data_IF_294618316803
#
_entry.id   IF_294618316803
#
_cell.length_a   1.000
_cell.length_b   1.000
_cell.length_c   1.000
_cell.angle_alpha   90.00
_cell.angle_beta   90.00
_cell.angle_gamma   90.00
#
_symmetry.space_group_name_H-M   'P 1'
#
loop_
_entity.id
_entity.type
_entity.pdbx_description
1 polymer ?
#
# COMPACT_ATOMS: atom_id res chain seq x y z
N UNK A 1 17.81 20.68 -9.04
CA UNK A 1 17.05 20.10 -8.16
C UNK A 1 17.28 19.25 -6.65
N UNK A 2 16.24 18.98 -5.81
CA UNK A 2 16.37 18.21 -4.45
C UNK A 2 15.96 17.11 -4.57
N UNK A 3 16.52 16.19 -4.09
CA UNK A 3 16.35 14.59 -4.41
C UNK A 3 17.35 14.34 -2.72
N UNK A 4 16.12 12.65 -1.89
CA UNK A 4 16.88 12.35 -1.28
C UNK A 4 17.43 11.07 -1.90
N UNK A 5 18.31 10.82 -1.50
CA UNK A 5 19.59 9.71 -1.61
C UNK A 5 20.34 8.84 -0.43
N UNK A 6 19.98 7.18 -0.72
CA UNK A 6 20.16 6.40 0.59
C UNK A 6 21.68 6.24 -0.05
N UNK A 7 22.62 6.26 1.12
CA UNK A 7 23.83 5.56 0.92
C UNK A 7 24.30 4.14 1.37
N UNK A 8 24.40 3.15 0.38
CA UNK A 8 24.64 1.60 0.73
C UNK A 8 25.30 1.50 2.72
N UNK A 9 25.34 0.35 3.19
CA UNK A 9 23.82 -0.68 3.15
C UNK A 9 22.76 0.08 3.14
N UNK A 10 22.47 0.92 3.44
CA UNK A 10 21.60 1.98 4.41
C UNK A 10 21.29 2.34 5.66
N UNK A 11 20.20 2.29 5.92
CA UNK A 11 20.22 3.03 7.67
C UNK A 11 19.17 4.21 7.74
N UNK A 12 18.43 4.66 8.57
CA UNK A 12 17.34 6.32 8.15
C UNK A 12 18.64 7.05 8.44
N UNK A 13 19.84 6.99 9.19
CA UNK A 13 20.89 8.35 9.20
C UNK A 13 21.61 8.18 7.73
N UNK A 14 21.49 7.72 6.89
CA UNK A 14 22.27 7.19 5.46
C UNK A 14 21.37 7.96 4.61
N UNK A 15 20.27 8.71 4.83
CA UNK A 15 19.45 9.31 3.94
C UNK A 15 19.63 10.60 4.07
N UNK A 16 20.59 11.39 2.80
CA UNK A 16 20.70 12.85 3.08
C UNK A 16 20.33 13.94 1.63
N UNK A 17 19.80 14.42 1.65
CA UNK A 17 19.46 15.74 1.09
C UNK A 17 20.79 15.88 -0.35
N UNK A 18 20.60 15.86 -1.46
CA UNK A 18 21.15 16.37 -2.82
C UNK A 18 20.35 16.66 -3.25
N UNK A 19 21.63 17.75 -4.61
CA UNK A 19 21.26 18.81 -5.44
C UNK A 19 21.50 17.86 -6.63
N UNK A 20 20.72 17.91 -7.85
CA UNK A 20 20.75 16.87 -8.85
C UNK A 20 20.81 17.72 -9.79
N UNK A 21 21.10 17.60 -11.43
CA UNK A 21 20.16 18.28 -12.43
C UNK A 21 19.24 17.25 -12.93
N UNK A 22 18.08 17.87 -13.22
CA UNK A 22 16.51 17.06 -14.31
C UNK A 22 17.51 16.19 -15.71
N UNK A 23 16.61 15.50 -15.99
CA UNK A 23 17.01 14.91 -16.96
C UNK A 23 16.12 15.30 -18.42
N UNK A 24 16.28 15.71 -19.35
CA UNK A 24 14.97 15.71 -20.58
C UNK A 24 14.80 14.31 -20.92
N UNK A 25 13.39 14.52 -20.67
CA UNK A 25 12.93 13.15 -21.63
C UNK A 25 12.99 12.65 -23.11
N UNK A 26 13.67 11.06 -22.66
CA UNK A 26 14.24 11.09 -24.05
C UNK A 26 12.38 10.45 -24.75
N UNK A 27 12.92 9.52 -26.18
CA UNK A 27 11.62 8.82 -26.27
C UNK A 27 11.09 7.58 -25.89
N UNK A 28 9.38 7.95 -25.89
CA UNK A 28 8.55 7.18 -25.08
C UNK A 28 8.91 7.42 -23.55
N UNK A 29 9.51 8.78 -22.84
CA UNK A 29 9.38 9.04 -21.56
C UNK A 29 8.08 10.19 -21.72
N UNK A 30 8.62 10.71 -20.22
CA UNK A 30 7.97 11.91 -19.91
C UNK A 30 8.62 12.40 -18.49
N UNK A 31 8.45 13.83 -18.51
CA UNK A 31 9.34 14.26 -17.02
C UNK A 31 8.04 14.68 -15.71
N UNK A 32 8.18 14.33 -14.79
CA UNK A 32 7.25 14.37 -14.22
C UNK A 32 7.38 15.36 -12.54
N UNK A 33 6.75 17.02 -12.60
CA UNK A 33 7.22 17.04 -10.69
C UNK A 33 6.57 16.81 -9.99
N UNK A 34 7.21 16.41 -9.25
CA UNK A 34 6.61 15.10 -8.10
C UNK A 34 6.15 16.36 -7.28
N UNK A 35 4.73 16.45 -6.32
CA UNK A 35 4.37 16.54 -5.91
C UNK A 35 4.16 16.45 -4.43
N UNK A 36 3.51 14.92 -4.42
CA UNK A 36 4.06 13.93 -3.32
C UNK A 36 4.32 12.96 -3.73
N UNK A 37 4.84 11.95 -2.75
CA UNK A 37 4.51 11.03 -2.28
C UNK A 37 4.84 10.34 -0.91
N UNK A 38 4.61 8.87 -0.67
CA UNK A 38 3.94 8.65 0.36
C UNK A 38 4.45 7.00 0.58
N UNK A 39 4.62 6.64 2.06
CA UNK A 39 5.39 6.06 2.49
C UNK A 39 4.86 4.39 2.58
N UNK A 40 5.76 3.60 2.89
CA UNK A 40 5.30 2.12 2.58
C UNK A 40 6.25 1.23 3.32
N UNK A 41 6.10 0.01 3.90
CA UNK A 41 6.81 -0.71 4.76
C UNK A 41 7.96 -1.18 3.73
N UNK A 42 7.75 -1.27 2.43
CA UNK A 42 8.53 -1.51 1.19
C UNK A 42 9.78 -0.11 1.40
N UNK A 43 9.51 0.88 1.29
CA UNK A 43 10.33 1.93 0.92
C UNK A 43 11.41 1.53 2.19
N UNK A 44 10.27 1.61 3.62
CA UNK A 44 11.16 1.47 4.97
C UNK A 44 12.56 0.09 4.63
N UNK A 45 11.77 -0.97 4.22
CA UNK A 45 12.75 -1.87 3.92
C UNK A 45 14.17 -1.98 3.27
N UNK A 46 13.92 -1.13 2.34
CA UNK A 46 14.97 -0.48 1.30
C UNK A 46 15.50 -0.05 2.64
N UNK A 47 14.86 1.70 2.36
CA UNK A 47 15.71 2.69 3.32
C UNK A 47 16.88 1.90 4.42
N UNK A 48 16.46 1.14 5.33
CA UNK A 48 16.83 -0.08 6.69
C UNK A 48 17.91 -0.86 6.03
N UNK A 49 17.94 -1.14 4.61
CA UNK A 49 19.18 -2.01 4.09
C UNK A 49 18.48 -3.26 4.15
N UNK A 50 17.35 -3.99 5.10
CA UNK A 50 16.82 -5.34 4.66
C UNK A 50 16.63 -5.90 3.60
N UNK A 51 16.00 -4.60 2.80
CA UNK A 51 16.02 -4.69 0.92
C UNK A 51 16.97 -4.13 0.45
N UNK A 52 18.75 -4.71 -0.20
CA UNK A 52 19.77 -3.91 -0.46
C UNK A 52 19.05 -2.83 -1.72
N UNK A 53 19.74 -1.81 -1.61
CA UNK A 53 19.72 -1.15 -2.91
C UNK A 53 20.86 -0.95 -3.38
N UNK A 54 21.10 -0.26 -4.30
CA UNK A 54 22.52 0.38 -4.91
C UNK A 54 22.82 1.94 -4.16
N UNK A 55 23.91 1.98 -3.73
CA UNK A 55 24.54 3.74 -3.64
C UNK A 55 24.48 4.57 -4.29
N UNK A 56 23.50 5.57 -3.46
CA UNK A 56 22.81 6.60 -4.49
C UNK A 56 21.58 6.57 -4.35
N UNK A 57 21.32 5.69 -4.51
CA UNK A 57 19.29 5.40 -5.17
C UNK A 57 18.71 6.35 -4.15
N UNK A 58 17.77 7.16 -4.93
CA UNK A 58 16.78 8.11 -4.59
C UNK A 58 15.67 6.90 -4.36
N UNK A 59 14.91 6.86 -2.99
CA UNK A 59 14.06 6.18 -2.52
C UNK A 59 12.75 6.49 -2.80
N UNK A 60 11.47 5.82 -2.11
CA UNK A 60 10.43 5.80 -2.20
C UNK A 60 9.33 5.28 -3.50
N UNK A 61 8.58 4.60 -3.50
CA UNK A 61 7.93 3.70 -4.49
C UNK A 61 6.63 4.00 -4.81
N UNK A 62 6.03 5.36 -4.04
CA UNK A 62 4.80 5.89 -4.47
C UNK A 62 5.42 7.23 -5.34
N UNK A 63 4.47 8.15 -6.22
CA UNK A 63 4.63 8.99 -6.69
C UNK A 63 2.97 9.93 -7.09
N UNK A 64 3.19 11.00 -6.80
CA UNK A 64 1.92 12.20 -7.59
C UNK A 64 2.64 13.27 -8.04
N UNK A 65 2.16 13.27 -8.91
CA UNK A 65 2.92 14.66 -9.41
C UNK A 65 1.85 15.43 -10.82
N UNK A 66 2.73 16.55 -11.98
CA UNK A 66 2.01 17.01 -12.92
C UNK A 66 3.38 16.91 -14.18
N UNK A 67 3.24 16.31 -15.07
CA UNK A 67 3.59 16.78 -16.03
C UNK A 67 4.37 17.53 -16.82
N UNK A 68 5.73 17.77 -16.73
CA UNK A 68 5.56 19.23 -17.16
C UNK A 68 6.78 19.20 -18.61
N UNK A 69 7.52 17.81 -18.80
CA UNK A 69 7.88 17.62 -20.24
C UNK A 69 7.59 16.18 -20.66
N UNK A 70 7.16 16.58 -22.53
CA UNK A 70 7.00 15.06 -23.51
C UNK A 70 7.90 14.84 -23.83
N UNK A 71 8.53 13.60 -24.21
CA UNK A 71 9.72 13.12 -24.72
C UNK A 71 8.82 12.61 -26.12
N UNK A 72 9.70 12.55 -27.16
CA UNK A 72 9.24 11.94 -28.55
C UNK A 72 8.31 10.19 -28.90
N UNK A 73 7.41 10.62 -29.18
CA UNK A 73 6.78 9.13 -29.19
C UNK A 73 5.08 9.10 -28.34
N UNK A 74 5.50 9.32 -27.08
CA UNK A 74 4.27 9.43 -26.16
C UNK A 74 2.91 10.06 -26.60
N UNK A 75 2.45 9.27 -26.68
CA UNK A 75 0.28 10.11 -26.46
C UNK A 75 -0.28 9.72 -26.08
N UNK A 76 -0.25 9.34 -24.78
CA UNK A 76 -1.08 8.82 -23.53
C UNK A 76 -1.17 9.78 -22.48
N UNK A 77 -0.14 10.96 -22.54
CA UNK A 77 -0.01 11.85 -21.23
C UNK A 77 0.46 13.06 -21.94
N UNK A 78 0.27 14.33 -21.87
CA UNK A 78 0.50 15.53 -21.98
C UNK A 78 0.78 16.48 -20.80
N UNK A 79 1.86 17.72 -21.23
CA UNK A 79 2.07 18.84 -20.41
C UNK A 79 0.70 18.96 -19.42
N UNK A 80 1.20 19.32 -18.14
CA UNK A 80 -0.08 19.54 -17.34
C UNK A 80 -0.87 18.47 -16.72
N UNK A 81 -0.90 17.20 -17.44
CA UNK A 81 -1.25 16.15 -16.81
C UNK A 81 -0.91 15.64 -14.80
N UNK A 82 -2.20 15.19 -14.40
CA UNK A 82 -1.85 15.16 -13.41
C UNK A 82 -1.81 13.56 -13.29
N UNK A 83 -0.58 12.71 -12.84
CA UNK A 83 -0.41 11.68 -12.65
C UNK A 83 0.05 10.98 -11.05
N UNK A 84 -0.27 9.26 -11.47
CA UNK A 84 -0.09 8.68 -10.07
C UNK A 84 0.78 8.03 -10.60
N UNK A 85 2.08 6.84 -10.18
CA UNK A 85 3.16 5.80 -10.42
C UNK A 85 2.51 4.93 -10.36
N UNK A 86 2.85 3.98 -11.35
CA UNK A 86 2.97 2.50 -10.97
C UNK A 86 3.71 1.89 -9.83
N UNK A 87 3.45 1.19 -8.91
CA UNK A 87 4.54 0.74 -7.81
C UNK A 87 5.35 -0.90 -9.22
N UNK A 88 4.32 -1.05 -9.87
CA UNK A 88 4.96 -2.18 -10.41
C UNK A 88 4.82 -2.01 -12.38
N UNK A 89 5.44 -1.27 -12.78
CA UNK A 89 5.81 0.14 -14.08
C UNK A 89 5.61 -1.43 -15.33
N UNK A 90 6.24 -2.06 -14.99
CA UNK A 90 5.94 -3.42 -15.92
C UNK A 90 4.71 -4.45 -16.13
N UNK A 91 3.80 -4.44 -14.75
CA UNK A 91 2.60 -5.35 -14.80
C UNK A 91 1.68 -4.84 -15.93
N UNK A 92 1.12 -5.11 -16.81
CA UNK A 92 0.11 -4.24 -17.63
C UNK A 92 -1.04 -4.93 -17.14
N UNK A 93 -1.29 -6.10 -16.93
CA UNK A 93 -2.59 -6.92 -16.02
C UNK A 93 -2.46 -8.30 -16.34
N UNK A 94 -3.36 -8.86 -15.75
CA UNK A 94 -3.83 -10.30 -15.56
C UNK A 94 -2.29 -11.32 -14.70
N UNK A 95 -2.15 -12.40 -15.07
CA UNK A 95 -0.85 -13.05 -14.07
C UNK A 95 0.40 -12.89 -14.59
N UNK A 96 0.77 -12.37 -13.52
CA UNK A 96 2.24 -11.69 -13.56
C UNK A 96 3.50 -12.65 -13.81
N UNK A 97 4.04 -12.32 -14.63
CA UNK A 97 5.27 -12.82 -14.58
C UNK A 97 6.72 -12.30 -13.93
N UNK A 98 7.67 -13.34 -13.93
CA UNK A 98 8.65 -12.65 -12.88
C UNK A 98 9.57 -11.01 -13.10
N UNK A 99 9.50 -11.00 -14.32
CA UNK A 99 9.97 -9.54 -15.40
C UNK A 99 8.99 -8.54 -14.97
N UNK A 100 7.58 -8.85 -14.68
CA UNK A 100 6.53 -8.33 -14.44
C UNK A 100 6.87 -7.41 -13.27
N UNK A 101 7.77 -8.43 -11.89
CA UNK A 101 7.60 -7.50 -10.77
C UNK A 101 8.67 -7.33 -10.71
N UNK A 102 9.62 -6.51 -11.70
CA UNK A 102 10.68 -5.81 -11.53
C UNK A 102 10.66 -4.17 -11.95
N UNK A 103 11.58 -3.49 -11.51
CA UNK A 103 11.20 -2.10 -11.87
C UNK A 103 10.88 -1.67 -10.92
N UNK A 104 10.71 -1.65 -9.73
CA UNK A 104 10.05 -1.42 -9.00
C UNK A 104 10.99 0.31 -8.46
N UNK A 105 10.28 1.60 -8.61
CA UNK A 105 10.60 2.68 -8.16
C UNK A 105 11.33 2.93 -6.72
N UNK A 106 12.27 3.57 -6.45
CA UNK A 106 12.93 3.29 -5.02
C UNK A 106 13.59 2.26 -4.92
N UNK A 107 13.45 0.79 -5.19
CA UNK A 107 14.58 -0.39 -5.28
C UNK A 107 15.10 -0.95 -6.07
N UNK A 108 14.70 -1.01 -7.36
CA UNK A 108 15.01 -1.06 -8.82
C UNK A 108 15.76 -0.28 -9.60
N UNK A 109 15.61 0.59 -9.23
CA UNK A 109 15.16 2.27 -10.57
C UNK A 109 15.10 3.07 -8.85
N UNK A 110 15.68 4.49 -9.77
CA UNK A 110 15.34 5.55 -8.87
C UNK A 110 13.59 5.87 -8.52
N UNK A 111 13.64 6.59 -7.68
CA UNK A 111 12.43 6.69 -7.05
C UNK A 111 11.62 7.81 -6.68
N UNK A 112 10.78 8.23 -5.83
CA UNK A 112 9.91 9.69 -6.29
C UNK A 112 10.26 10.61 -4.93
N UNK A 113 11.39 10.20 -4.38
CA UNK A 113 12.12 11.62 -3.43
C UNK A 113 13.18 12.44 -3.77
N UNK A 114 12.37 12.58 -4.53
CA UNK A 114 12.88 13.54 -6.21
C UNK A 114 11.94 15.04 -6.23
N UNK A 115 11.90 15.91 -6.81
CA UNK A 115 11.50 17.20 -7.21
C UNK A 115 10.92 16.79 -8.68
N UNK A 116 11.73 16.46 -9.56
CA UNK A 116 11.58 15.91 -10.80
C UNK A 116 11.91 14.79 -10.62
N UNK A 117 11.40 13.78 -11.49
CA UNK A 117 11.33 12.35 -12.20
C UNK A 117 11.49 12.26 -13.77
N UNK A 118 12.35 12.09 -14.34
CA UNK A 118 11.96 11.22 -15.86
C UNK A 118 11.82 9.93 -15.96
N UNK A 119 10.78 9.24 -16.53
CA UNK A 119 10.73 7.82 -16.58
C UNK A 119 9.95 7.30 -17.88
N UNK A 120 9.82 6.36 -18.15
CA UNK A 120 8.83 5.70 -19.49
C UNK A 120 7.83 6.35 -19.06
N UNK A 121 6.43 7.33 -20.16
CA UNK A 121 5.50 7.40 -19.99
C UNK A 121 4.39 5.95 -19.57
N UNK A 122 4.55 4.79 -19.70
CA UNK A 122 4.26 3.78 -19.25
C UNK A 122 4.30 3.38 -17.44
N UNK A 123 5.10 4.33 -17.09
CA UNK A 123 5.24 4.28 -15.13
C UNK A 123 3.99 4.87 -15.40
N UNK A 124 3.60 5.57 -15.19
CA UNK A 124 2.07 6.31 -15.04
C UNK A 124 0.69 6.22 -15.47
N UNK A 125 0.33 6.22 -14.60
CA UNK A 125 -1.61 6.31 -14.64
C UNK A 125 -2.09 7.96 -14.90
N UNK A 126 -3.04 8.09 -15.38
CA UNK A 126 -3.92 9.78 -14.69
C UNK A 126 -3.84 9.44 -13.18
N UNK A 127 -3.75 10.37 -12.31
CA UNK A 127 -4.23 10.10 -10.91
C UNK A 127 -6.37 10.80 -10.89
N UNK A 128 -6.60 10.11 -9.86
CA UNK A 128 -8.05 10.40 -9.57
C UNK A 128 -8.41 11.72 -9.68
N UNK A 129 -9.16 12.48 -10.09
CA UNK A 129 -10.07 13.55 -10.35
C UNK A 129 -10.01 14.21 -8.72
N UNK A 130 -10.91 13.66 -8.16
CA UNK A 130 -11.35 14.03 -6.80
C UNK A 130 -10.44 14.19 -5.41
N UNK A 131 -8.92 14.13 -6.06
CA UNK A 131 -8.09 13.64 -4.85
C UNK A 131 -7.10 15.19 -5.04
N UNK A 132 -6.30 15.32 -3.83
CA UNK A 132 -4.94 16.40 -4.53
C UNK A 132 -4.11 14.87 -4.59
N UNK A 133 -2.42 15.61 -4.19
CA UNK A 133 -1.10 14.77 -4.65
C UNK A 133 -1.41 13.87 -3.67
N UNK A 134 -1.29 14.21 -2.16
CA UNK A 134 -0.87 13.84 -1.46
C UNK A 134 -2.04 12.45 -1.17
N UNK A 135 -3.50 12.38 -1.45
CA UNK A 135 -3.52 11.40 -1.18
C UNK A 135 -3.95 10.39 -1.94
N UNK A 136 -3.52 11.09 -3.62
CA UNK A 136 -3.75 10.10 -4.60
C UNK A 136 -1.76 9.20 -4.74
N UNK A 137 -0.96 9.69 -4.15
CA UNK A 137 0.08 8.89 -3.89
C UNK A 137 -0.12 7.80 -2.65
N UNK A 138 -1.18 7.65 -2.04
CA UNK A 138 -1.24 6.76 -0.88
C UNK A 138 -1.95 5.51 -1.80
N UNK A 139 -2.14 5.60 -3.22
CA UNK A 139 -3.09 4.75 -3.77
C UNK A 139 -1.97 3.69 -4.57
N UNK A 140 -0.89 4.13 -4.81
CA UNK A 140 0.25 3.16 -5.89
C UNK A 140 0.41 2.03 -5.24
N UNK A 141 0.72 2.29 -4.07
CA UNK A 141 1.04 0.71 -3.19
C UNK A 141 0.07 0.21 -2.35
N UNK A 142 0.04 0.80 -1.24
CA UNK A 142 -1.56 0.57 -0.25
C UNK A 142 -2.46 0.46 -0.85
N UNK A 143 -3.00 1.50 -0.94
CA UNK A 143 -4.39 1.58 -1.88
C UNK A 143 -4.85 0.31 -2.61
N UNK A 144 -3.66 0.15 -4.04
CA UNK A 144 -3.53 -1.16 -4.76
C UNK A 144 -3.65 -2.68 -4.18
N UNK A 145 -2.68 -2.48 -3.16
CA UNK A 145 -2.77 -4.01 -2.09
C UNK A 145 -3.96 -3.83 -1.79
N UNK A 146 -4.71 -3.27 -1.14
CA UNK A 146 -6.31 -3.20 -0.43
C UNK A 146 -7.25 -3.25 -1.75
N UNK A 147 -7.46 -2.92 -2.62
CA UNK A 147 -8.25 -3.37 -3.99
C UNK A 147 -7.78 -4.88 -4.00
N UNK A 148 -6.57 -4.89 -4.46
CA UNK A 148 -6.46 -5.98 -5.10
C UNK A 148 -7.02 -7.51 -4.20
N UNK A 149 -6.57 -7.40 -2.32
CA UNK A 149 -6.82 -8.27 -1.70
C UNK A 149 -8.91 -8.08 -1.54
N UNK A 150 -9.31 -7.17 -1.85
CA UNK A 150 -11.10 -7.17 -2.07
C UNK A 150 -11.38 -7.72 -3.13
N UNK A 151 -10.97 -7.30 -4.12
CA UNK A 151 -11.85 -7.10 -5.76
C UNK A 151 -11.12 -8.53 -6.42
N UNK A 152 -9.81 -8.67 -6.52
CA UNK A 152 -8.94 -9.59 -7.17
C UNK A 152 -8.98 -10.87 -6.53
N UNK A 153 -8.35 -10.76 -5.94
CA UNK A 153 -8.39 -12.15 -4.95
C UNK A 153 -9.46 -12.79 -4.37
N UNK A 154 -10.72 -12.01 -4.45
CA UNK A 154 -11.88 -13.04 -3.52
C UNK A 154 -13.00 -12.51 -4.51
N UNK A 155 -14.38 -13.01 -4.55
CA UNK A 155 -15.45 -12.54 -5.25
C UNK A 155 -16.43 -11.43 -3.74
N UNK A 156 -16.14 -10.96 -3.37
CA UNK A 156 -17.20 -10.34 -2.44
C UNK A 156 -18.16 -9.77 -2.49
N UNK A 157 -18.63 -9.87 -2.03
CA UNK A 157 -20.77 -9.33 -1.85
C UNK A 157 -20.78 -8.35 -0.85
N UNK A 158 -21.66 -7.59 -1.14
CA UNK A 158 -22.80 -7.07 0.07
C UNK A 158 -23.02 -7.70 1.33
N UNK A 159 -22.52 -7.29 2.49
CA UNK A 159 -22.78 -7.89 3.60
C UNK A 159 -21.74 -9.33 4.23
N UNK A 160 -20.73 -9.70 3.15
CA UNK A 160 -19.16 -10.02 3.28
C UNK A 160 -19.07 -9.68 3.99
N UNK A 161 -17.97 -10.81 5.41
CA UNK A 161 -17.21 -9.97 6.75
C UNK A 161 -16.11 -10.02 6.37
N UNK A 162 -14.84 -9.03 6.26
CA UNK A 162 -13.81 -8.12 6.47
C UNK A 162 -12.96 -8.71 7.41
N UNK A 163 -12.04 -8.81 7.38
CA UNK A 163 -11.31 -8.59 8.67
C UNK A 163 -9.80 -7.83 8.51
N UNK A 164 -10.07 -6.59 9.12
CA UNK A 164 -8.32 -5.69 8.79
C UNK A 164 -7.68 -5.96 10.10
N UNK A 165 -6.58 -5.88 9.93
CA UNK A 165 -5.42 -5.89 11.23
C UNK A 165 -4.44 -4.58 11.44
N UNK A 166 -4.79 -4.20 12.46
CA UNK A 166 -3.72 -2.79 12.70
C UNK A 166 -4.80 -1.41 12.23
N UNK A 167 -3.86 -0.50 12.28
CA UNK A 167 -4.28 0.75 11.70
C UNK A 167 -3.78 1.46 11.22
N UNK A 168 -2.82 0.86 9.85
CA UNK A 168 -1.52 0.85 9.13
C UNK A 168 -2.15 1.95 7.59
N UNK A 169 -1.79 2.23 6.68
CA UNK A 169 -2.37 2.43 5.25
C UNK A 169 -2.90 1.44 4.72
N UNK A 170 -2.26 -0.17 4.21
CA UNK A 170 -2.96 -0.82 3.93
C UNK A 170 -4.51 -1.28 4.40
N UNK A 171 -4.23 -1.60 5.74
CA UNK A 171 -6.18 -1.71 6.59
C UNK A 171 -6.88 -1.00 6.88
N UNK A 172 -6.05 0.62 6.71
CA UNK A 172 -7.44 1.69 6.84
C UNK A 172 -7.37 1.73 5.53
N UNK A 173 -7.27 1.52 4.60
CA UNK A 173 -7.64 1.64 3.05
C UNK A 173 -8.50 0.64 2.82
N UNK A 174 -8.10 -0.78 3.38
CA UNK A 174 -9.00 -1.83 2.56
C UNK A 174 -10.42 -1.54 3.73
N UNK A 175 -10.12 -1.35 4.97
CA UNK A 175 -11.69 -0.45 5.70
C UNK A 175 -12.30 0.11 5.09
N UNK A 176 -11.85 1.75 4.70
CA UNK A 176 -12.80 2.34 3.52
C UNK A 176 -13.36 1.41 2.15
N UNK A 177 -12.36 0.60 1.27
CA UNK A 177 -13.04 0.30 0.69
C UNK A 177 -14.23 -0.76 0.60
N UNK A 178 -13.81 -1.78 1.54
CA UNK A 178 -14.93 -3.17 1.91
C UNK A 178 -15.92 -2.06 2.43
N UNK A 179 -16.14 -1.24 3.04
CA UNK A 179 -17.24 -0.29 3.33
C UNK A 179 -18.09 0.15 2.35
N UNK A 180 -16.79 0.88 0.94
CA UNK A 180 -17.91 1.03 -0.05
C UNK A 180 -17.71 0.18 -0.76
N UNK A 181 -17.90 -1.07 -0.70
CA UNK A 181 -18.22 -2.30 -1.20
C UNK A 181 -20.06 -2.59 -0.44
N UNK A 182 -19.87 -2.26 0.22
CA UNK A 182 -20.98 -2.82 1.15
C UNK A 182 -20.88 -4.23 2.17
N UNK A 183 -19.17 -4.15 2.54
CA UNK A 183 -19.11 -5.42 3.44
C UNK A 183 -19.04 -4.85 4.89
N UNK A 184 -19.25 -5.83 5.30
CA UNK A 184 -18.71 -5.65 7.29
C UNK A 184 -17.65 -5.98 7.42
N UNK A 185 -17.09 -4.67 8.78
CA UNK A 185 -15.73 -4.92 8.51
C UNK A 185 -15.64 -5.11 10.30
N UNK A 186 -15.00 -6.22 10.47
CA UNK A 186 -14.16 -6.48 11.86
C UNK A 186 -12.69 -5.48 11.89
N UNK A 187 -12.19 -4.69 12.82
CA UNK A 187 -10.94 -4.52 12.86
C UNK A 187 -10.42 -4.12 14.02
N UNK A 188 -8.97 -4.95 13.72
CA UNK A 188 -8.06 -5.25 15.12
C UNK A 188 -7.01 -4.24 15.48
N UNK A 189 -6.81 -4.03 17.15
CA UNK A 189 -5.38 -3.18 17.26
C UNK A 189 -4.90 -3.39 18.50
N UNK A 190 -4.15 -2.76 18.79
CA UNK A 190 -2.96 -2.79 19.70
C UNK A 190 -3.70 -1.22 20.67
N UNK A 191 -4.04 -0.65 20.11
CA UNK A 191 -4.97 0.85 20.63
C UNK A 191 -6.13 0.68 20.56
N UNK A 192 -7.04 1.15 22.00
CA UNK A 192 -8.34 1.54 21.69
C UNK A 192 -8.27 3.07 20.94
N UNK A 193 -7.59 4.34 21.22
CA UNK A 193 -7.35 4.79 20.71
C UNK A 193 -7.77 4.95 19.02
N UNK A 194 -7.00 3.83 18.32
CA UNK A 194 -6.68 3.32 17.73
C UNK A 194 -7.92 2.95 17.22
N UNK A 195 -8.79 1.98 17.67
CA UNK A 195 -9.86 0.70 17.56
C UNK A 195 -10.94 2.46 17.13
N UNK A 196 -11.43 3.42 18.55
CA UNK A 196 -12.15 4.12 18.45
C UNK A 196 -12.32 5.35 16.73
N UNK A 197 -10.83 5.19 16.06
CA UNK A 197 -11.23 5.98 15.14
C UNK A 197 -11.45 5.08 13.52
N UNK A 198 -11.01 3.49 13.77
CA UNK A 198 -11.36 2.92 13.02
C UNK A 198 -12.75 2.49 12.87
N UNK A 199 -13.67 2.79 14.16
CA UNK A 199 -15.41 2.73 14.64
C UNK A 199 -15.23 3.36 13.82
N UNK A 200 -15.43 4.69 14.01
CA UNK A 200 -15.74 5.88 13.18
C UNK A 200 -15.41 6.33 11.19
N UNK A 201 -14.75 5.14 11.09
CA UNK A 201 -14.34 4.87 9.79
C UNK A 201 -15.52 3.60 9.23
N UNK A 202 -16.06 3.23 10.24
CA UNK A 202 -17.24 1.78 9.35
C UNK A 202 -17.03 1.37 9.96
N UNK A 203 -16.15 0.82 10.60
CA UNK A 203 -15.57 -0.78 11.46
C UNK A 203 -16.80 -1.14 12.28
N UNK A 204 -17.46 -2.63 12.29
CA UNK A 204 -18.37 -2.38 12.75
C UNK A 204 -18.25 -3.50 14.54
N UNK A 205 -17.15 -4.32 14.31
CA UNK A 205 -16.70 -4.85 15.22
C UNK A 205 -15.02 -4.20 15.59
N UNK A 206 -14.99 -4.28 16.61
CA UNK A 206 -12.79 -3.67 16.98
C UNK A 206 -12.90 -4.63 18.54
N UNK A 207 -11.81 -4.89 17.90
CA UNK A 207 -11.06 -5.97 18.81
C UNK A 207 -9.66 -5.52 19.11
N UNK A 208 -9.39 -5.28 20.25
CA UNK A 208 -7.81 -5.25 20.70
C UNK A 208 -6.91 -6.65 21.15
N UNK A 209 -6.34 -6.76 20.21
CA UNK A 209 -5.83 -7.90 20.45
C UNK A 209 -4.69 -8.23 21.44
N UNK A 210 -4.08 -7.11 21.63
CA UNK A 210 -3.32 -7.30 23.49
C UNK A 210 -4.44 -8.05 24.39
N UNK A 211 -5.96 -7.39 24.51
CA UNK A 211 -6.49 -7.37 25.41
C UNK A 211 -7.14 -9.40 25.37
N UNK A 212 -7.38 -9.88 24.25
CA UNK A 212 -7.65 -10.86 23.40
C UNK A 212 -6.71 -11.50 22.96
N UNK A 213 -6.16 -12.82 23.43
CA UNK A 213 -5.00 -13.94 22.88
C UNK A 213 -5.62 -14.51 21.89
N UNK A 214 -6.64 -14.60 22.08
CA UNK A 214 -7.41 -15.42 20.87
C UNK A 214 -8.66 -14.76 20.04
N UNK A 215 -8.20 -13.59 19.72
CA UNK A 215 -8.61 -12.51 18.90
C UNK A 215 -9.47 -13.41 17.62
N UNK A 216 -8.69 -14.12 16.75
CA UNK A 216 -9.32 -14.92 15.95
C UNK A 216 -10.54 -15.95 16.35
N UNK A 217 -10.77 -16.25 17.37
CA UNK A 217 -12.10 -17.16 18.10
C UNK A 217 -12.91 -16.12 18.03
N UNK A 218 -12.57 -14.61 18.73
CA UNK A 218 -13.84 -13.60 18.81
C UNK A 218 -14.21 -13.35 17.43
N UNK A 219 -13.45 -12.80 16.85
CA UNK A 219 -13.86 -12.34 15.18
C UNK A 219 -14.74 -13.46 14.54
N UNK A 220 -14.52 -15.00 14.98
CA UNK A 220 -15.80 -15.80 14.45
C UNK A 220 -16.69 -15.89 15.25
N UNK A 221 -16.65 -15.95 16.41
CA UNK A 221 -18.02 -15.68 17.17
C UNK A 221 -19.22 -13.96 16.56
N UNK A 222 -18.25 -12.74 16.64
CA UNK A 222 -18.75 -11.64 16.34
C UNK A 222 -19.50 -11.66 14.96
N UNK A 223 -19.31 -12.64 14.10
CA UNK A 223 -19.94 -12.85 12.94
C UNK A 223 -21.08 -13.63 12.65
N UNK A 224 -21.70 -13.81 14.50
CA UNK A 224 -22.79 -15.22 14.74
C UNK A 224 -22.21 -16.79 14.24
N UNK A 225 -20.67 -17.32 14.38
CA UNK A 225 -20.35 -17.96 14.05
C UNK A 225 -20.05 -18.51 12.80
N UNK A 226 -20.18 -17.87 11.63
CA UNK A 226 -20.54 -17.70 9.98
C UNK A 226 -18.45 -18.08 10.16
N UNK A 227 -17.94 -16.83 10.39
CA UNK A 227 -16.67 -16.37 10.16
C UNK A 227 -16.40 -15.54 9.47
N UNK A 228 -15.71 -14.70 9.16
CA UNK A 228 -14.96 -13.75 8.01
C UNK A 228 -14.80 -14.20 6.71
N UNK A 229 -15.44 -13.66 5.33
CA UNK A 229 -15.11 -13.95 4.26
C UNK A 229 -13.85 -13.34 3.65
N UNK A 230 -13.35 -12.91 4.12
CA UNK A 230 -11.76 -12.14 4.03
C UNK A 230 -10.62 -11.75 5.29
N UNK A 231 -9.68 -12.27 5.28
CA UNK A 231 -8.42 -11.72 5.97
C UNK A 231 -7.85 -10.89 5.14
N UNK A 232 -7.34 -9.44 5.66
CA UNK A 232 -6.50 -8.71 4.96
C UNK A 232 -5.14 -8.96 5.89
N UNK A 233 -4.60 -9.72 5.44
CA UNK A 233 -3.54 -10.28 6.47
C UNK A 233 -1.57 -9.00 6.39
N UNK A 234 -2.13 -8.25 7.56
CA UNK A 234 -0.75 -7.67 7.76
C UNK A 234 0.36 -8.04 8.22
N UNK A 235 0.08 -8.86 9.42
CA UNK A 235 0.64 -9.38 10.12
C UNK A 235 1.89 -10.28 9.75
N UNK A 236 1.50 -10.91 9.00
CA UNK A 236 2.14 -12.47 8.66
C UNK A 236 2.18 -13.65 9.48
N UNK A 237 3.28 -14.55 9.46
CA UNK A 237 3.57 -15.37 9.92
C UNK A 237 2.69 -16.02 11.85
N UNK A 238 3.29 -14.91 12.44
CA UNK A 238 2.75 -14.85 13.68
C UNK A 238 1.12 -14.46 13.98
N UNK A 239 1.27 -13.98 13.48
CA UNK A 239 -0.56 -14.09 13.01
C UNK A 239 -1.66 -15.04 12.35
N UNK A 240 -1.28 -15.52 11.62
CA UNK A 240 -1.95 -16.97 11.17
C UNK A 240 -2.56 -17.10 11.45
N UNK A 241 -2.32 -18.08 12.67
CA UNK A 241 -2.98 -19.05 13.84
C UNK A 241 -4.28 -18.35 13.74
N UNK A 242 -4.28 -17.51 14.36
CA UNK A 242 -5.51 -16.40 14.24
C UNK A 242 -6.43 -16.06 13.54
N UNK A 243 -5.91 -15.54 12.34
CA UNK A 243 -6.34 -15.15 10.90
C UNK A 243 -7.08 -16.59 10.44
N UNK A 244 -6.61 -17.76 10.78
CA UNK A 244 -7.14 -18.93 10.05
C UNK A 244 -8.31 -19.18 11.18
N UNK A 245 -7.99 -18.86 12.66
CA UNK A 245 -9.23 -19.35 13.68
C UNK A 245 -10.42 -18.42 13.38
N UNK A 246 -10.29 -17.04 12.79
CA UNK A 246 -11.49 -16.38 12.10
C UNK A 246 -12.00 -16.45 10.84
N UNK A 247 -11.43 -17.21 10.26
CA UNK A 247 -12.19 -17.40 8.77
C UNK A 247 -13.20 -18.19 9.07
N UNK A 248 -14.00 -18.18 7.98
CA UNK A 248 -15.11 -19.12 7.66
C UNK A 248 -14.85 -19.78 6.37
N UNK A 249 -15.61 -20.99 6.39
CA UNK A 249 -15.62 -22.00 5.54
C UNK A 249 -15.78 -21.28 3.77
N UNK A 250 -14.66 -21.98 3.14
CA UNK A 250 -13.89 -21.32 1.59
C UNK A 250 -13.78 -19.62 1.86
N UNK A 251 -13.39 -19.69 2.78
CA UNK A 251 -13.19 -18.28 3.38
C UNK A 251 -11.60 -17.84 2.67
N UNK A 252 -10.98 -16.89 2.19
CA UNK A 252 -9.65 -16.46 1.83
C UNK A 252 -8.51 -15.24 2.96
N UNK A 253 -7.79 -15.77 3.36
CA UNK A 253 -6.11 -14.72 3.66
C UNK A 253 -5.45 -14.45 2.52
N UNK A 254 -5.38 -13.19 2.53
CA UNK A 254 -4.83 -12.40 1.74
C UNK A 254 -3.42 -11.80 2.28
N UNK A 255 -2.50 -12.43 2.16
CA UNK A 255 -1.21 -12.21 3.15
C UNK A 255 -0.71 -11.59 1.85
N UNK A 256 -0.29 -10.05 2.75
CA UNK A 256 0.45 -9.32 2.42
C UNK A 256 1.93 -8.60 3.22
N UNK A 257 1.64 -9.02 4.66
CA UNK A 257 3.09 -8.59 5.03
C UNK A 257 3.47 -9.14 6.20
N UNK A 258 4.58 -9.17 6.44
CA UNK A 258 5.69 -9.90 7.27
C UNK A 258 6.18 -9.20 8.80
N UNK A 259 5.05 -8.21 9.07
CA UNK A 259 5.69 -7.75 10.24
C UNK A 259 5.70 -8.37 11.52
N UNK A 260 5.62 -9.76 11.98
CA UNK A 260 5.81 -10.46 12.89
C UNK A 260 6.83 -11.65 12.40
N UNK A 261 7.66 -11.09 10.96
CA UNK A 261 8.56 -12.34 10.60
C UNK A 261 8.39 -12.50 9.13
N UNK A 262 9.83 -13.40 8.91
CA UNK A 262 9.66 -14.06 7.24
C UNK A 262 9.19 -15.13 7.19
N UNK A 263 9.32 -15.81 8.11
CA UNK A 263 8.88 -17.10 7.86
C UNK A 263 8.12 -17.62 9.32
N UNK A 264 7.38 -18.90 9.25
CA UNK A 264 6.68 -19.27 10.50
C UNK A 264 5.88 -20.45 10.23
N UNK A 265 5.52 -20.73 11.29
CA UNK A 265 4.74 -22.47 11.05
C UNK A 265 2.80 -21.56 10.64
N UNK A 266 2.47 -22.41 9.92
CA UNK A 266 0.90 -22.48 9.40
C UNK A 266 0.54 -23.91 10.07
N UNK A 267 -0.91 -23.67 10.87
CA UNK A 267 -1.54 -24.47 11.31
C UNK A 267 -3.01 -25.25 9.51
N UNK A 268 -2.06 -25.72 9.34
CA UNK A 268 -2.40 -26.08 7.36
C UNK A 268 -3.39 -27.32 7.79
N UNK A 269 -4.11 -28.29 8.72
CA UNK A 269 -5.19 -28.77 9.64
C UNK A 269 -5.90 -27.96 9.25
N UNK A 270 -6.43 -26.63 10.37
CA UNK A 270 -6.71 -26.10 10.53
C UNK A 270 -7.73 -24.97 9.23
N UNK A 271 -6.57 -24.94 8.52
CA UNK A 271 -6.91 -23.86 7.19
C UNK A 271 -8.24 -25.19 6.03
N UNK A 272 -7.34 -26.67 6.10
CA UNK A 272 -7.47 -27.78 5.29
C UNK A 272 -9.56 -27.62 5.62
N UNK A 273 -9.74 -27.85 7.31
CA UNK A 273 -10.63 -28.37 7.59
C UNK A 273 -11.89 -27.05 7.25
N UNK A 274 -11.36 -25.80 6.80
CA UNK A 274 -11.99 -24.76 6.31
C UNK A 274 -12.73 -24.71 5.03
N UNK A 275 -11.49 -25.53 4.22
CA UNK A 275 -11.18 -25.16 2.58
C UNK A 275 -10.72 -24.01 2.36
N UNK A 276 -10.05 -23.51 3.32
CA UNK A 276 -9.43 -22.18 3.56
C UNK A 276 -8.40 -21.86 2.29
N UNK A 277 -8.35 -20.78 1.80
CA UNK A 277 -7.40 -20.42 1.19
C UNK A 277 -6.71 -19.22 1.46
N UNK A 278 -5.30 -19.33 1.10
CA UNK A 278 -3.90 -18.62 1.60
C UNK A 278 -3.04 -18.32 0.22
N UNK A 279 -3.34 -16.60 0.44
CA UNK A 279 -2.78 -15.96 -1.09
C UNK A 279 -1.76 -15.05 -0.81
N UNK A 280 -0.75 -15.40 -1.54
CA UNK A 280 0.50 -14.35 -1.30
C UNK A 280 0.23 -13.48 -1.95
N UNK A 281 0.18 -11.95 -1.85
CA UNK A 281 -0.07 -10.88 -3.19
C UNK A 281 0.88 -9.91 -2.74
N UNK A 282 1.36 -9.61 -3.32
CA UNK A 282 2.16 -7.91 -3.85
C UNK A 282 1.40 -7.07 -4.45
N UNK A 283 0.97 -6.02 -4.06
CA UNK A 283 0.25 -4.47 -4.69
C UNK A 283 -0.64 -5.62 -5.81
N UNK A 284 -0.38 -4.94 -6.95
CA UNK A 284 -1.50 -5.15 -8.43
C UNK A 284 -0.76 -4.50 -9.53
N UNK A 285 -1.36 -4.75 -10.51
CA UNK A 285 -1.25 -4.16 -11.96
C UNK A 285 -2.06 -3.00 -12.70
N UNK A 286 -1.21 -2.78 -13.58
CA UNK A 286 -1.73 -1.42 -13.87
C UNK A 286 -3.32 -1.41 -14.33
N UNK A 287 -3.99 -2.42 -14.90
CA UNK A 287 -5.62 -2.84 -15.06
C UNK A 287 -6.15 -2.33 -14.04
N UNK A 288 -5.52 -2.92 -12.53
CA UNK A 288 -5.86 -3.21 -11.26
C UNK A 288 -6.15 -2.08 -10.59
N UNK A 289 -4.94 -1.35 -10.90
CA UNK A 289 -5.15 0.34 -10.49
C UNK A 289 -6.02 1.31 -11.14
N UNK A 290 -6.19 0.90 -12.52
CA UNK A 290 -7.15 1.72 -13.41
C UNK A 290 -8.59 1.41 -13.08
N UNK A 291 -8.75 -0.04 -12.40
CA UNK A 291 -10.36 -0.19 -11.92
C UNK A 291 -10.46 0.22 -10.67
N UNK A 292 -9.42 0.46 -9.54
CA UNK A 292 -9.40 0.76 -8.13
C UNK A 292 -9.64 2.30 -8.46
N UNK A 293 -8.74 3.25 -9.44
CA UNK A 293 -9.13 4.97 -9.87
C UNK A 293 -10.42 5.03 -10.06
N UNK A 294 -11.07 4.41 -11.10
CA UNK A 294 -12.42 4.52 -11.26
C UNK A 294 -13.76 4.22 -10.11
N UNK A 295 -13.10 3.02 -9.13
CA UNK A 295 -14.28 3.74 -8.31
C UNK A 295 -14.08 3.95 -6.97
N UNK A 296 -12.63 4.89 -6.70
CA UNK A 296 -12.26 5.90 -5.81
C UNK A 296 -13.43 6.90 -6.10
N UNK A 297 -13.32 7.39 -7.72
CA UNK A 297 -13.60 8.58 -8.00
C UNK A 297 -15.14 8.31 -8.11
N UNK A 298 -15.66 7.10 -7.97
CA UNK A 298 -17.50 7.07 -8.10
C UNK A 298 -17.65 7.47 -6.77
N UNK A 299 -17.02 7.18 -5.44
CA UNK A 299 -17.11 6.49 -4.48
C UNK A 299 -17.10 7.95 -3.82
N UNK A 300 -16.06 9.43 -4.39
CA UNK A 300 -15.60 10.42 -3.82
C UNK A 300 -14.68 9.89 -2.19
N UNK A 301 -13.99 8.69 -2.48
CA UNK A 301 -13.48 8.38 -1.24
C UNK A 301 -11.71 8.88 -1.27
N UNK A 302 -11.69 9.54 0.07
CA UNK A 302 -10.46 9.97 0.33
C UNK A 302 -10.06 9.07 1.22
N UNK A 303 -8.68 8.82 0.71
CA UNK A 303 -7.52 8.07 1.76
C UNK A 303 -7.11 9.31 2.84
N UNK A 304 -6.75 8.39 4.23
CA UNK A 304 -6.43 8.58 5.57
C UNK A 304 -5.29 8.70 5.54
N UNK A 305 -4.67 10.31 5.71
CA UNK A 305 -3.27 10.54 6.07
C UNK A 305 -3.08 10.98 7.38
N UNK A 306 -2.19 10.64 8.06
CA UNK A 306 -2.18 11.22 9.29
C UNK A 306 -1.06 12.19 9.74
N UNK A 307 -0.42 12.31 8.51
CA UNK A 307 0.72 13.42 8.86
C UNK A 307 1.41 13.60 7.50
N UNK A 308 2.07 14.46 7.25
CA UNK A 308 2.82 15.23 5.73
C UNK A 308 3.75 15.41 6.49
N UNK A 309 4.90 15.01 5.72
CA UNK A 309 6.82 16.01 6.18
C UNK A 309 6.82 16.63 4.65
N UNK A 310 7.80 17.78 5.49
CA UNK A 310 8.39 17.91 3.85
C UNK A 310 10.03 17.43 3.67
N UNK A 311 9.95 17.16 2.24
CA UNK A 311 10.76 16.50 1.26
C UNK A 311 12.17 16.09 2.23
N UNK A 312 12.90 17.14 2.70
CA UNK A 312 13.88 17.36 4.14
C UNK A 312 13.93 16.84 5.06
N UNK A 313 12.48 16.39 5.30
CA UNK A 313 12.55 15.69 6.87
C UNK A 313 12.06 14.17 6.27
N UNK A 314 12.37 13.11 5.34
CA UNK A 314 12.08 12.28 5.11
C UNK A 314 12.54 11.06 5.78
N UNK A 315 13.87 11.44 6.53
CA UNK A 315 14.45 10.70 7.65
C UNK A 315 13.55 10.68 8.67
N UNK A 316 13.08 11.35 9.09
CA UNK A 316 11.93 12.10 10.51
C UNK A 316 10.38 11.13 9.99
N UNK A 317 10.12 11.52 8.99
CA UNK A 317 9.01 10.68 8.72
C UNK A 317 9.60 8.68 8.34
N UNK A 318 10.19 8.24 8.48
CA UNK A 318 10.61 7.03 8.77
C UNK A 318 10.76 6.56 10.12
N UNK A 319 10.94 7.32 10.73
CA UNK A 319 11.01 7.16 12.24
C UNK A 319 9.88 7.40 13.05
N UNK A 320 9.07 8.36 12.45
CA UNK A 320 7.47 8.21 12.77
C UNK A 320 6.42 6.94 12.68
N UNK A 321 7.19 6.34 10.75
CA UNK A 321 6.31 5.26 10.74
C UNK A 321 7.23 4.32 11.32
N UNK A 322 8.48 3.72 11.61
CA UNK A 322 8.69 3.01 12.70
C UNK A 322 8.84 3.22 14.57
N UNK A 323 8.26 4.16 14.98
CA UNK A 323 7.09 4.54 16.17
C UNK A 323 5.92 3.69 16.05
N UNK A 324 5.49 3.41 14.88
CA UNK A 324 4.37 2.94 14.95
C UNK A 324 3.05 3.53 15.42
N UNK A 325 3.29 4.96 15.34
CA UNK A 325 2.32 5.67 16.29
C UNK A 325 1.23 6.38 14.91
N UNK A 326 1.39 6.13 14.07
CA UNK A 326 0.58 6.20 12.79
C UNK A 326 -0.58 5.89 12.96
N UNK A 327 -1.96 6.35 11.83
CA UNK A 327 -3.08 6.23 11.60
C UNK A 327 -3.14 6.45 9.96
N UNK A 328 -3.29 5.22 9.29
CA UNK A 328 -3.37 5.22 7.73
C UNK A 328 -2.11 5.64 7.16
N UNK A 329 -1.97 6.27 6.02
CA UNK A 329 -0.41 6.88 5.62
C UNK A 329 0.24 8.13 6.08
N UNK A 330 1.28 7.92 5.77
CA UNK A 330 2.43 9.19 6.06
C UNK A 330 2.89 9.52 4.65
N UNK A 331 2.38 10.93 4.81
CA UNK A 331 3.15 11.71 3.12
C UNK A 331 4.09 12.44 3.29
N UNK A 332 4.78 12.85 2.00
CA UNK A 332 5.66 13.37 2.25
C UNK A 332 5.54 14.50 1.26
N UNK A 333 5.36 16.17 0.93
CA UNK A 333 5.25 17.21 -0.10
C UNK A 333 6.72 17.45 -0.61
N UNK A 334 6.37 18.00 -1.54
CA UNK A 334 7.55 17.90 -2.14
C UNK A 334 7.74 19.52 -3.18
#
# INVERSE_FOLDING_TARGET
MHAMKLTAPGGLDQIHLAEIEPREPGFGEIQVEIKATSLNFHDYAVVTGLIPADDGRIPMSDGAGVVTAVGEGVTTLAEGDRVLSYFFPNWAGGRPTLPDLLGVPGDHIDGFAAQTVTMPATAFSRMPANLDFEAASTLSCAGLTAWRALVVETALKPGDWVLVQGSGGVSVVALQMARMMGCRVIATSSSDAKLERLGALGAEHLINYKNHANWGEQAFELTGGAGVDLVVEVGGPGNLPQSISALAVDGCISLIGVLTGWAGEVPTAALMTKNGRLSGITVGSQADQANMIAAVEAHDMQPVIDKTYPLAELTDAFRYQESQQHFGKICVSL
#
